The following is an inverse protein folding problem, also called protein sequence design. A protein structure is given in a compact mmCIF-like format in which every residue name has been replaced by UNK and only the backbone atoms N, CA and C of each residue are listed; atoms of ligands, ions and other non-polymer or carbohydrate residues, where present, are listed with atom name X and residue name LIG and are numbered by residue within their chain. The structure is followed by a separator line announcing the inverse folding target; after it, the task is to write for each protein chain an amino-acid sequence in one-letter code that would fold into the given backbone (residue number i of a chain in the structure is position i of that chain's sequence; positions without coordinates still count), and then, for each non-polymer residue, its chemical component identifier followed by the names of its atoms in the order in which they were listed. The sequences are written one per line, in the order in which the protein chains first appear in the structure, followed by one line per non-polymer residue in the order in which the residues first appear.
data_IF_160117497208
#
_entry.id   IF_160117497208
#
_cell.length_a   1.000
_cell.length_b   1.000
_cell.length_c   1.000
_cell.angle_alpha   90.00
_cell.angle_beta   90.00
_cell.angle_gamma   90.00
#
_symmetry.space_group_name_H-M   'P 1'
#
loop_
_entity.id
_entity.type
_entity.pdbx_description
1 polymer ?
#
# COMPACT_ATOMS: atom_id res chain seq x y z
N UNK A 1 33.67 6.16 9.27
CA UNK A 1 34.13 5.87 8.20
C UNK A 1 33.47 7.01 6.60
N UNK A 2 34.27 7.26 5.79
CA UNK A 2 33.85 8.37 5.29
C UNK A 2 33.07 7.50 4.13
N UNK A 3 32.19 8.75 3.53
CA UNK A 3 30.75 8.34 3.05
C UNK A 3 31.36 8.41 0.89
N UNK A 4 32.21 7.20 0.98
CA UNK A 4 31.91 6.47 -0.33
C UNK A 4 30.51 6.77 -0.76
N UNK A 5 30.22 7.75 -1.53
CA UNK A 5 28.89 8.53 -2.51
C UNK A 5 29.06 7.47 -3.15
N UNK A 6 28.62 5.92 -3.07
CA UNK A 6 27.95 5.20 -4.12
C UNK A 6 26.87 5.77 -4.82
N UNK A 7 26.21 6.20 -6.05
CA UNK A 7 25.42 7.03 -6.18
C UNK A 7 24.49 5.72 -7.31
N UNK A 8 25.07 4.61 -7.70
CA UNK A 8 24.30 3.62 -8.48
C UNK A 8 24.75 2.22 -8.46
N UNK A 9 23.84 1.40 -8.69
CA UNK A 9 24.37 -0.04 -8.72
C UNK A 9 25.47 -0.53 -9.64
N UNK A 10 25.71 0.56 -10.59
CA UNK A 10 26.91 0.39 -11.13
C UNK A 10 28.28 0.55 -10.77
N UNK A 11 28.25 1.80 -10.23
CA UNK A 11 28.98 2.73 -9.42
C UNK A 11 29.26 1.17 -7.77
N UNK A 12 28.13 0.50 -7.58
CA UNK A 12 28.62 -0.34 -6.31
C UNK A 12 29.37 -1.62 -7.01
N UNK A 13 29.31 -1.75 -8.05
CA UNK A 13 29.59 -3.03 -8.64
C UNK A 13 30.87 -2.84 -8.84
N UNK A 14 31.41 -1.52 -9.19
CA UNK A 14 32.84 -1.26 -9.91
C UNK A 14 33.81 -0.53 -8.44
N UNK A 15 33.26 -0.52 -7.16
CA UNK A 15 34.00 0.07 -5.76
C UNK A 15 34.42 -1.46 -5.68
N UNK A 16 35.67 -0.74 -4.66
CA UNK A 16 36.81 -1.50 -4.02
C UNK A 16 36.29 -2.70 -2.88
N UNK A 17 34.75 -1.60 -2.53
CA UNK A 17 34.53 -2.12 -0.98
C UNK A 17 33.68 -3.71 -1.83
N UNK A 18 32.78 -3.30 -2.61
CA UNK A 18 32.29 -4.62 -3.29
C UNK A 18 33.41 -6.10 -3.57
N UNK A 19 34.51 -5.25 -4.53
CA UNK A 19 35.47 -6.07 -4.97
C UNK A 19 35.91 -7.32 -3.56
N UNK A 20 36.24 -6.14 -2.56
CA UNK A 20 37.13 -6.86 -1.25
C UNK A 20 35.76 -7.33 -0.94
N UNK A 21 34.77 -7.62 -0.57
CA UNK A 21 33.67 -7.86 0.12
C UNK A 21 33.45 -9.47 -0.91
N UNK A 22 33.43 -9.50 -2.07
CA UNK A 22 32.87 -10.52 -2.90
C UNK A 22 34.10 -11.97 -2.89
N UNK A 23 35.36 -10.71 -2.85
CA UNK A 23 36.55 -11.79 -2.82
C UNK A 23 36.65 -12.61 -1.16
N UNK A 24 36.46 -11.95 -0.29
CA UNK A 24 36.22 -12.54 1.05
C UNK A 24 35.50 -13.65 1.29
N UNK A 25 34.12 -13.69 0.11
CA UNK A 25 32.84 -14.68 0.13
C UNK A 25 32.82 -15.58 -0.98
N UNK A 26 33.54 -15.51 -1.94
CA UNK A 26 33.64 -16.25 -2.91
C UNK A 26 34.99 -16.99 -3.56
N UNK A 27 34.80 -18.46 -3.92
CA UNK A 27 36.29 -19.13 -4.10
C UNK A 27 36.66 -18.40 -5.51
N UNK A 28 37.99 -18.84 -5.39
CA UNK A 28 38.80 -18.40 -7.04
C UNK A 28 38.08 -18.49 -8.25
N UNK A 29 37.92 -20.07 -8.55
CA UNK A 29 36.74 -20.24 -9.57
C UNK A 29 35.22 -19.24 -9.46
N UNK A 30 34.55 -19.22 -8.74
CA UNK A 30 33.46 -18.25 -8.68
C UNK A 30 33.45 -16.75 -8.90
N UNK A 31 34.58 -16.02 -8.57
CA UNK A 31 35.32 -14.80 -8.78
C UNK A 31 35.79 -14.56 -9.97
N UNK A 32 36.13 -15.71 -10.81
CA UNK A 32 36.64 -15.66 -12.43
C UNK A 32 35.67 -15.59 -13.22
N UNK A 33 34.19 -16.47 -12.48
CA UNK A 33 32.68 -16.73 -13.48
C UNK A 33 32.30 -15.40 -13.30
N UNK A 34 32.31 -14.75 -11.97
CA UNK A 34 31.65 -13.15 -11.94
C UNK A 34 32.42 -12.61 -12.35
N UNK A 35 33.78 -12.51 -12.63
CA UNK A 35 34.67 -11.20 -13.44
C UNK A 35 34.39 -11.25 -14.80
N UNK A 36 34.09 -12.71 -15.11
CA UNK A 36 33.57 -13.03 -16.38
C UNK A 36 31.88 -12.34 -17.14
N UNK A 37 31.10 -12.66 -16.32
CA UNK A 37 29.55 -12.28 -16.25
C UNK A 37 29.30 -10.78 -16.08
N UNK A 38 30.43 -9.95 -15.13
CA UNK A 38 30.18 -8.43 -14.43
C UNK A 38 29.75 -7.56 -15.57
N UNK A 39 30.71 -7.57 -16.47
CA UNK A 39 30.14 -6.42 -17.76
C UNK A 39 29.26 -6.51 -18.26
N UNK A 40 28.52 -7.93 -18.69
CA UNK A 40 27.38 -8.31 -19.45
C UNK A 40 26.20 -8.09 -18.09
N UNK A 41 26.00 -8.24 -17.15
CA UNK A 41 25.36 -7.60 -15.87
C UNK A 41 25.19 -6.09 -15.45
N UNK A 42 26.39 -5.66 -15.70
CA UNK A 42 26.40 -3.85 -15.81
C UNK A 42 25.58 -3.14 -16.83
N UNK A 43 25.63 -4.20 -18.29
CA UNK A 43 25.52 -3.86 -19.38
C UNK A 43 23.46 -3.85 -19.24
N UNK A 44 23.00 -5.10 -18.87
CA UNK A 44 21.82 -4.96 -18.56
C UNK A 44 21.20 -4.36 -17.44
N UNK A 45 21.92 -3.83 -16.54
CA UNK A 45 21.59 -3.01 -14.94
C UNK A 45 21.39 -1.89 -15.50
N UNK A 46 22.22 -1.26 -16.97
CA UNK A 46 22.02 -0.03 -17.40
C UNK A 46 20.86 0.22 -18.36
N UNK A 47 20.77 -0.69 -19.38
CA UNK A 47 19.62 -0.95 -19.86
C UNK A 47 18.18 -0.79 -19.08
N UNK A 48 18.05 -1.60 -18.29
CA UNK A 48 17.23 -1.28 -17.36
C UNK A 48 16.43 -0.49 -16.76
N UNK A 49 17.98 0.00 -16.00
CA UNK A 49 18.24 1.86 -15.84
C UNK A 49 17.40 2.83 -16.62
N UNK A 50 17.62 2.51 -17.98
CA UNK A 50 17.20 3.81 -18.59
C UNK A 50 15.98 3.82 -19.08
N UNK A 51 15.50 2.11 -19.22
CA UNK A 51 13.75 1.68 -19.72
C UNK A 51 13.03 2.29 -17.87
N UNK A 52 13.77 2.06 -17.30
CA UNK A 52 13.11 2.57 -15.64
C UNK A 52 12.67 4.06 -15.61
N UNK A 53 13.71 4.60 -16.12
CA UNK A 53 14.03 6.58 -16.08
C UNK A 53 12.83 7.02 -16.87
N UNK A 54 12.85 6.20 -18.12
CA UNK A 54 11.90 6.32 -19.57
C UNK A 54 10.68 6.13 -18.82
N UNK A 55 10.27 4.99 -18.19
CA UNK A 55 8.99 4.68 -17.78
C UNK A 55 8.78 5.71 -16.56
N UNK A 56 9.37 5.95 -16.06
CA UNK A 56 9.33 7.01 -14.82
C UNK A 56 9.15 8.64 -15.44
N UNK A 57 9.71 8.84 -16.58
CA UNK A 57 9.53 10.14 -16.84
C UNK A 57 7.91 10.42 -17.58
N UNK A 58 7.24 8.71 -18.44
CA UNK A 58 5.97 8.83 -18.49
C UNK A 58 4.58 8.69 -17.62
N UNK A 59 5.01 7.82 -16.91
CA UNK A 59 3.92 7.90 -15.49
C UNK A 59 4.37 9.00 -14.84
N UNK A 60 5.11 10.11 -14.50
CA UNK A 60 5.15 11.23 -14.06
C UNK A 60 4.39 12.24 -14.73
N UNK A 61 4.53 12.22 -15.63
CA UNK A 61 3.87 13.04 -17.57
C UNK A 61 2.06 12.96 -17.00
N UNK A 62 1.60 11.58 -16.91
CA UNK A 62 0.49 11.23 -17.11
C UNK A 62 -0.34 11.24 -15.59
N UNK A 63 0.26 11.15 -14.65
CA UNK A 63 -0.04 10.60 -13.21
C UNK A 63 0.18 12.32 -12.20
N UNK A 64 1.37 12.47 -12.28
CA UNK A 64 2.11 13.76 -11.43
C UNK A 64 2.48 12.64 -10.41
N UNK A 65 2.84 11.40 -10.29
CA UNK A 65 3.79 10.89 -9.69
C UNK A 65 5.26 11.42 -9.11
N UNK A 66 5.44 11.83 -7.55
CA UNK A 66 6.62 12.11 -7.17
C UNK A 66 7.09 11.07 -5.84
N UNK A 67 8.13 10.77 -6.73
CA UNK A 67 9.07 9.97 -5.70
C UNK A 67 9.61 10.79 -4.53
N UNK A 68 9.88 10.28 -3.71
CA UNK A 68 10.41 11.42 -2.38
C UNK A 68 11.07 9.35 -1.30
N UNK A 69 11.72 10.22 -0.65
CA UNK A 69 12.48 9.52 0.67
C UNK A 69 12.05 10.29 1.87
N UNK A 70 11.58 8.92 2.46
CA UNK A 70 10.77 9.54 4.25
C UNK A 70 11.19 8.25 5.25
N UNK A 71 10.58 8.14 6.02
CA UNK A 71 10.21 7.22 6.97
C UNK A 71 9.08 6.33 7.23
N UNK A 72 9.34 5.37 7.40
CA UNK A 72 8.09 4.23 7.93
C UNK A 72 8.64 3.19 9.00
N UNK A 73 7.91 3.47 9.82
CA UNK A 73 8.46 3.26 11.41
C UNK A 73 9.57 3.65 11.98
N UNK A 74 9.85 4.84 11.56
CA UNK A 74 11.50 4.81 11.91
C UNK A 74 12.39 4.59 11.12
N UNK A 75 11.92 3.68 9.97
CA UNK A 75 12.94 3.29 8.97
C UNK A 75 12.69 3.99 7.73
N UNK A 76 14.27 4.35 7.15
CA UNK A 76 14.25 4.91 6.03
C UNK A 76 13.38 3.84 4.92
N UNK A 77 12.77 4.82 4.09
CA UNK A 77 11.31 4.19 3.09
C UNK A 77 11.30 5.21 2.11
N UNK A 78 11.37 4.45 0.82
CA UNK A 78 10.96 5.21 -0.56
C UNK A 78 9.92 5.07 -1.02
N UNK A 79 8.72 6.52 -1.14
CA UNK A 79 7.25 6.61 -1.22
C UNK A 79 7.05 7.43 -2.88
N UNK A 80 6.26 6.87 -3.19
CA UNK A 80 5.42 7.31 -4.30
C UNK A 80 3.81 7.90 -4.10
N UNK A 81 4.07 9.27 -4.27
CA UNK A 81 2.94 10.12 -4.19
C UNK A 81 2.44 10.46 -5.18
N UNK A 82 0.83 10.33 -5.96
CA UNK A 82 0.03 11.23 -6.90
C UNK A 82 -0.96 12.08 -6.49
N UNK A 83 -1.24 12.87 -6.74
CA UNK A 83 -2.75 13.88 -6.57
C UNK A 83 -3.65 12.78 -6.53
N UNK A 84 -4.97 12.70 -5.23
CA UNK A 84 -5.69 11.99 -5.52
C UNK A 84 -6.81 12.64 -6.38
N UNK A 85 -7.06 12.14 -7.29
CA UNK A 85 -8.77 12.63 -8.20
C UNK A 85 -9.52 12.57 -7.26
N UNK A 86 -9.65 11.97 -6.47
CA UNK A 86 -11.51 12.29 -5.52
C UNK A 86 -11.26 13.42 -4.43
N UNK A 87 -10.35 13.79 -4.47
CA UNK A 87 -10.03 15.48 -3.27
C UNK A 87 -10.68 16.32 -3.96
N UNK A 88 -11.01 16.53 -5.14
CA UNK A 88 -10.90 17.69 -6.16
C UNK A 88 -12.76 17.63 -6.27
N UNK A 89 -13.02 16.67 -6.23
CA UNK A 89 -14.93 16.47 -5.76
C UNK A 89 -15.10 17.01 -4.55
N UNK A 90 -14.48 16.70 -3.66
CA UNK A 90 -14.91 17.19 -2.08
C UNK A 90 -14.63 18.59 -1.50
N UNK A 91 -13.58 19.08 -2.11
CA UNK A 91 -13.45 20.70 -2.65
C UNK A 91 -13.94 21.30 -2.87
N UNK A 92 -14.75 21.30 -4.14
CA UNK A 92 -15.87 21.63 -5.02
C UNK A 92 -16.69 22.33 -3.72
N UNK A 93 -17.45 23.60 -4.33
CA UNK A 93 -18.48 23.92 -3.04
C UNK A 93 -19.73 23.76 -3.25
N UNK A 94 -20.56 22.76 -2.15
CA UNK A 94 -21.17 22.33 -2.15
C UNK A 94 -22.85 22.81 -2.95
N UNK A 95 -22.96 22.48 -3.46
CA UNK A 95 -24.83 22.88 -4.22
C UNK A 95 -25.22 23.00 -3.25
N UNK A 96 -26.13 24.19 -2.85
CA UNK A 96 -27.19 24.54 -1.76
C UNK A 96 -28.07 23.67 -2.00
N UNK A 97 -28.42 22.74 -0.63
CA UNK A 97 -29.29 22.00 -0.46
C UNK A 97 -31.00 22.66 -0.24
N UNK A 98 -31.37 21.89 -1.89
CA UNK A 98 -32.89 21.87 -2.25
C UNK A 98 -34.05 20.84 -1.16
N UNK A 99 -34.20 21.62 -0.60
CA UNK A 99 -35.55 20.82 0.61
C UNK A 99 -36.23 19.77 -0.19
N UNK A 100 -35.78 18.51 0.08
CA UNK A 100 -36.58 17.60 0.01
C UNK A 100 -36.11 16.81 1.45
N UNK A 101 -37.09 16.22 1.80
CA UNK A 101 -37.25 14.94 3.33
C UNK A 101 -36.61 13.52 2.63
N UNK A 102 -35.80 13.34 2.23
CA UNK A 102 -35.13 11.79 2.28
C UNK A 102 -34.74 11.25 3.59
N UNK A 103 -35.52 9.89 4.10
CA UNK A 103 -35.36 9.10 5.13
C UNK A 103 -33.12 8.65 5.10
N UNK A 104 -33.09 9.81 5.83
CA UNK A 104 -31.82 9.19 6.76
C UNK A 104 -31.58 7.88 6.83
N UNK A 105 -31.04 6.99 6.46
CA UNK A 105 -30.58 5.51 6.74
C UNK A 105 -29.44 5.81 7.66
N UNK A 106 -29.46 5.83 8.59
CA UNK A 106 -28.48 6.17 9.95
C UNK A 106 -27.30 4.87 9.68
N UNK A 107 -26.90 4.64 8.53
CA UNK A 107 -25.51 4.21 8.29
C UNK A 107 -24.48 5.16 8.83
N UNK A 108 -24.01 4.98 10.28
CA UNK A 108 -22.87 5.54 10.79
C UNK A 108 -21.26 5.46 9.86
N UNK A 109 -21.25 5.73 9.12
CA UNK A 109 -20.33 5.98 8.20
C UNK A 109 -19.56 7.21 8.21
N UNK A 110 -18.56 7.05 9.42
CA UNK A 110 -17.62 8.80 9.57
C UNK A 110 -17.43 9.28 7.63
N UNK A 111 -17.54 10.62 8.13
CA UNK A 111 -17.10 11.11 6.57
C UNK A 111 -15.86 11.45 6.77
N UNK A 112 -15.03 10.48 6.51
CA UNK A 112 -13.57 10.43 6.29
C UNK A 112 -13.17 11.11 4.90
N UNK A 113 -12.21 12.56 5.45
CA UNK A 113 -12.03 13.55 4.55
C UNK A 113 -11.12 12.56 3.85
N UNK A 114 -11.37 12.48 2.17
CA UNK A 114 -10.29 11.89 1.55
C UNK A 114 -8.59 12.87 1.84
N UNK A 115 -7.49 12.17 1.89
CA UNK A 115 -6.39 12.68 1.88
C UNK A 115 -5.59 13.26 0.31
N UNK A 116 -5.35 14.95 0.50
CA UNK A 116 -5.02 15.65 -0.87
C UNK A 116 -4.29 14.57 -1.99
N UNK A 117 -3.44 13.48 -1.36
CA UNK A 117 -2.53 12.82 -1.96
C UNK A 117 -2.87 11.33 -1.84
N UNK A 118 -2.12 10.85 -2.70
CA UNK A 118 -2.37 9.17 -2.50
C UNK A 118 -1.08 8.77 -2.38
N UNK A 119 -0.95 8.03 -1.88
CA UNK A 119 0.69 7.92 -1.20
C UNK A 119 1.08 6.27 -1.26
N UNK A 120 2.40 5.44 -1.76
CA UNK A 120 2.47 4.04 -1.81
C UNK A 120 3.67 4.08 -1.48
N UNK A 121 4.25 3.00 -0.10
CA UNK A 121 5.40 2.88 0.63
C UNK A 121 5.73 1.82 -1.20
N UNK A 122 6.86 2.30 -1.71
CA UNK A 122 7.83 0.62 -2.27
C UNK A 122 8.41 0.26 -1.73
N UNK A 123 9.41 0.91 -0.50
CA UNK A 123 10.22 -0.23 -0.27
C UNK A 123 11.44 0.65 1.05
N UNK A 124 11.15 -0.38 1.98
CA UNK A 124 11.70 0.20 3.27
C UNK A 124 13.02 -0.87 3.83
N UNK A 125 13.85 0.01 4.34
CA UNK A 125 15.45 -0.09 4.47
C UNK A 125 15.34 -0.45 5.93
N UNK A 126 15.77 -1.56 6.03
CA UNK A 126 15.81 -2.27 7.45
C UNK A 126 17.71 -2.97 7.78
N UNK A 127 18.06 -2.04 8.32
CA UNK A 127 19.41 -2.71 8.60
C UNK A 127 19.83 -2.48 7.47
N UNK A 128 20.75 -3.89 6.88
CA UNK A 128 21.01 -4.57 5.56
C UNK A 128 20.12 -4.89 4.37
N UNK A 129 19.07 -4.56 4.74
CA UNK A 129 18.03 -5.21 3.76
C UNK A 129 17.13 -4.78 3.09
N UNK A 130 16.11 -4.73 1.93
CA UNK A 130 15.49 -4.07 1.29
C UNK A 130 14.38 -4.44 1.53
N UNK A 131 13.07 -4.01 1.93
CA UNK A 131 11.70 -5.00 1.94
C UNK A 131 11.22 -4.17 0.84
N UNK A 132 10.41 -4.62 -0.08
CA UNK A 132 10.17 -4.71 -1.06
C UNK A 132 9.16 -4.73 -1.87
N UNK A 133 7.80 -4.48 -2.15
CA UNK A 133 6.79 -5.49 -2.82
C UNK A 133 5.25 -5.22 -2.76
N UNK A 134 4.75 -5.91 -3.13
CA UNK A 134 2.88 -5.17 -3.00
C UNK A 134 1.96 -5.08 -1.91
N UNK A 135 2.74 -5.92 -0.81
CA UNK A 135 1.65 -5.73 0.73
C UNK A 135 2.35 -4.40 1.13
N UNK A 136 3.83 -3.68 0.96
CA UNK A 136 3.46 -2.59 1.23
C UNK A 136 2.85 -1.29 0.81
N UNK A 137 2.81 -1.67 -0.60
CA UNK A 137 1.86 -0.82 -1.01
C UNK A 137 0.24 -0.79 -0.58
N UNK A 138 -0.09 -2.35 -0.59
CA UNK A 138 -1.37 -2.60 -0.07
C UNK A 138 -1.89 -1.76 1.49
N UNK A 139 -0.82 -1.44 2.43
CA UNK A 139 -1.38 -0.31 3.79
C UNK A 139 -1.68 0.93 2.95
N UNK A 140 -1.23 1.18 2.10
CA UNK A 140 -2.00 2.66 1.28
C UNK A 140 -3.71 2.43 1.20
N UNK A 141 -4.11 1.31 0.48
CA UNK A 141 -5.25 1.11 -0.01
C UNK A 141 -6.39 0.28 0.92
N UNK A 142 -6.03 -0.68 1.92
CA UNK A 142 -6.72 -1.41 2.92
C UNK A 142 -7.24 -0.46 3.40
N UNK A 143 -8.59 -0.96 3.79
CA UNK A 143 -9.26 -0.02 4.74
C UNK A 143 -8.79 -0.52 6.38
N UNK A 144 -8.70 -0.10 7.25
CA UNK A 144 -8.94 -0.49 8.74
C UNK A 144 -9.36 -1.66 9.00
N UNK A 145 -9.62 -2.76 10.25
CA UNK A 145 -9.91 -3.50 10.18
C UNK A 145 -11.39 -3.12 11.19
N UNK A 146 -11.34 -2.36 11.97
CA UNK A 146 -12.76 -1.67 12.25
C UNK A 146 -13.89 -1.24 11.33
N UNK A 147 -13.47 -1.36 9.71
CA UNK A 147 -14.34 -0.47 9.10
C UNK A 147 -15.11 -1.56 9.10
N UNK A 148 -16.64 -0.73 9.44
CA UNK A 148 -18.02 -1.56 8.85
C UNK A 148 -18.30 -1.83 7.64
N UNK A 149 -19.34 -3.07 7.94
CA UNK A 149 -19.48 -4.08 7.03
C UNK A 149 -20.56 -5.24 7.58
N UNK A 150 -21.77 -5.51 6.78
CA UNK A 150 -22.55 -6.38 6.72
C UNK A 150 -22.42 -7.95 7.02
N UNK A 151 -22.51 -8.52 8.17
CA UNK A 151 -22.49 -10.02 8.58
C UNK A 151 -22.55 -10.64 7.44
N UNK A 152 -21.86 -11.48 6.87
CA UNK A 152 -22.32 -12.32 6.18
C UNK A 152 -22.92 -13.82 6.28
N UNK A 153 -22.69 -14.34 7.93
CA UNK A 153 -22.69 -15.31 8.80
C UNK A 153 -24.06 -14.71 9.58
N UNK A 154 -23.92 -13.83 10.16
CA UNK A 154 -24.90 -13.45 11.38
C UNK A 154 -26.11 -12.42 10.64
N UNK A 155 -27.56 -13.11 10.95
CA UNK A 155 -28.80 -12.10 10.64
C UNK A 155 -29.79 -11.77 11.87
N UNK A 156 -30.25 -10.89 11.42
CA UNK A 156 -31.67 -10.88 12.49
C UNK A 156 -32.97 -10.68 11.93
N UNK A 157 -33.80 -11.31 12.24
CA UNK A 157 -35.03 -11.39 11.96
C UNK A 157 -35.97 -10.02 12.16
N UNK A 158 -36.89 -9.08 11.66
CA UNK A 158 -37.30 -8.32 11.43
C UNK A 158 -38.76 -8.17 10.82
N UNK A 159 -40.05 -8.91 11.96
CA UNK A 159 -41.37 -9.34 11.30
C UNK A 159 -42.13 -7.24 11.46
N UNK A 160 -42.94 -7.54 10.49
CA UNK A 160 -43.88 -6.58 10.42
C UNK A 160 -44.90 -6.72 10.00
N UNK A 161 -45.98 -6.31 10.68
CA UNK A 161 -47.34 -6.78 10.69
C UNK A 161 -48.42 -5.72 9.96
N UNK A 162 -48.85 -5.69 9.04
CA UNK A 162 -49.63 -5.11 8.55
C UNK A 162 -51.02 -5.23 8.21
N UNK A 163 -52.35 -4.58 8.72
CA UNK A 163 -53.43 -5.05 8.69
C UNK A 163 -54.00 -4.90 7.71
N UNK A 164 -54.18 -4.65 6.29
CA UNK A 164 -55.29 -4.31 5.26
C UNK A 164 -56.51 -5.13 5.01
N UNK A 165 -57.59 -4.37 4.73
CA UNK A 165 -58.63 -4.95 4.65
C UNK A 165 -59.14 -5.73 5.71
N UNK A 166 -58.75 -5.85 6.76
CA UNK A 166 -59.41 -6.94 8.23
C UNK A 166 -58.26 -8.16 8.15
N UNK A 167 -57.72 -8.26 6.93
CA UNK A 167 -56.64 -9.87 7.14
C UNK A 167 -55.50 -9.21 7.59
N UNK A 168 -54.72 -9.69 8.69
CA UNK A 168 -53.15 -9.35 9.21
C UNK A 168 -52.44 -10.47 8.25
N UNK A 169 -51.47 -9.25 7.50
CA UNK A 169 -49.98 -9.89 6.70
C UNK A 169 -48.87 -10.22 7.27
N UNK A 170 -48.33 -10.74 7.32
CA UNK A 170 -47.03 -10.60 8.48
C UNK A 170 -45.75 -11.07 7.66
N UNK A 171 -45.18 -9.54 6.93
CA UNK A 171 -43.92 -9.55 6.33
C UNK A 171 -42.99 -9.81 7.12
N UNK A 172 -41.54 -11.47 6.99
CA UNK A 172 -40.50 -11.47 7.74
C UNK A 172 -39.50 -10.80 6.56
N UNK A 173 -38.56 -10.00 7.37
CA UNK A 173 -37.62 -9.30 6.76
C UNK A 173 -36.43 -10.12 7.46
N UNK A 174 -35.61 -10.59 6.63
CA UNK A 174 -34.11 -11.45 7.20
C UNK A 174 -33.14 -10.26 7.06
N UNK A 175 -32.00 -9.79 7.82
CA UNK A 175 -31.65 -8.49 7.84
C UNK A 175 -30.06 -8.74 8.33
N UNK A 176 -28.61 -8.37 7.40
CA UNK A 176 -27.72 -8.62 7.64
C UNK A 176 -27.58 -8.00 9.04
N UNK A 177 -26.35 -8.49 10.56
CA UNK A 177 -26.15 -7.67 11.34
C UNK A 177 -25.02 -6.84 11.36
N UNK A 178 -24.77 -5.75 11.49
CA UNK A 178 -23.76 -4.98 11.54
C UNK A 178 -22.82 -5.54 12.15
N UNK A 179 -21.39 -5.67 11.48
CA UNK A 179 -19.96 -6.14 11.78
C UNK A 179 -18.99 -5.07 11.39
N UNK A 180 -17.44 -5.89 11.28
CA UNK A 180 -16.60 -4.94 10.77
C UNK A 180 -15.57 -6.37 9.87
N UNK A 181 -14.67 -5.69 9.02
CA UNK A 181 -13.72 -6.12 8.15
C UNK A 181 -12.81 -7.54 9.73
N UNK A 182 -12.47 -6.48 10.42
CA UNK A 182 -11.66 -7.64 11.36
C UNK A 182 -11.93 -9.03 11.79
N UNK A 183 -13.76 -8.75 12.38
CA UNK A 183 -14.78 -9.36 12.68
C UNK A 183 -15.40 -10.28 12.20
N UNK A 184 -15.14 -10.54 10.79
CA UNK A 184 -16.07 -11.37 9.93
C UNK A 184 -14.33 -11.77 8.76
N UNK A 185 -12.93 -11.52 9.35
CA UNK A 185 -12.16 -12.89 9.08
C UNK A 185 -11.79 -11.84 7.02
N UNK A 186 -11.84 -10.78 7.36
CA UNK A 186 -11.45 -9.97 6.18
C UNK A 186 -10.27 -9.49 6.18
N UNK A 187 -8.79 -9.72 5.47
CA UNK A 187 -8.02 -9.24 5.01
C UNK A 187 -8.03 -7.81 5.34
N UNK A 188 -6.86 -7.11 6.13
CA UNK A 188 -7.39 -5.46 6.59
C UNK A 188 -5.94 -4.63 6.81
N UNK A 189 -6.00 -3.79 6.78
CA UNK A 189 -4.80 -2.64 6.91
C UNK A 189 -4.24 -3.45 8.59
N UNK A 190 -4.71 -3.52 9.47
CA UNK A 190 -3.97 -3.88 10.89
C UNK A 190 -3.22 -5.22 10.78
N UNK A 191 -3.59 -6.32 9.95
CA UNK A 191 -3.28 -7.54 9.66
C UNK A 191 -1.77 -7.23 8.75
N UNK A 192 -2.10 -6.33 7.93
CA UNK A 192 -0.67 -6.45 7.36
C UNK A 192 0.31 -5.60 7.80
N UNK A 193 -0.01 -4.35 8.88
CA UNK A 193 0.73 -3.54 9.98
C UNK A 193 1.46 -4.83 10.52
N UNK A 194 0.82 -5.54 11.56
CA UNK A 194 1.38 -6.77 12.32
C UNK A 194 2.58 -7.64 11.57
N UNK A 195 2.13 -8.27 10.32
CA UNK A 195 3.13 -9.08 9.00
C UNK A 195 4.55 -8.21 9.10
N UNK A 196 4.23 -6.65 8.49
CA UNK A 196 5.17 -6.15 8.25
C UNK A 196 5.98 -5.48 10.00
N UNK A 197 5.81 -5.37 11.02
CA UNK A 197 5.95 -5.41 12.12
C UNK A 197 6.65 -6.70 12.81
N UNK A 198 6.57 -7.79 12.31
CA UNK A 198 7.20 -9.07 13.10
C UNK A 198 8.08 -9.24 12.01
N UNK A 199 8.24 -8.57 10.55
CA UNK A 199 9.07 -9.11 9.90
C UNK A 199 10.76 -8.03 9.81
N UNK A 200 10.02 -6.90 10.56
CA UNK A 200 10.99 -5.81 11.04
C UNK A 200 12.16 -6.13 12.00
N UNK A 201 11.03 -6.66 13.09
CA UNK A 201 11.74 -7.15 14.13
C UNK A 201 12.94 -8.60 13.67
N UNK A 202 12.04 -9.33 12.94
CA UNK A 202 13.20 -10.13 12.53
C UNK A 202 14.58 -9.69 11.89
N UNK A 203 14.22 -8.53 10.97
CA UNK A 203 15.64 -7.86 10.16
C UNK A 203 16.08 -7.07 11.00
N UNK A 204 15.97 -6.80 12.71
CA UNK A 204 16.61 -5.73 13.03
C UNK A 204 17.43 -6.17 13.83
N UNK A 205 17.26 -7.61 14.57
CA UNK A 205 18.08 -8.76 15.10
C UNK A 205 19.30 -9.10 14.20
#
# INVERSE_FOLDING_TARGET
MEKTGIKNLGELLKSDYYKSAMKSSLSKEQMKQLEKGLPKMQEEIEKASKQIKEQYKKLKAETGAQYYEGKYLGFPAVFVRTENPKFKQYSAPKPLKSSGKTMEVSGGGGKVKPSKYLEMCLGIRVNNFVVSGSLLSMLSTLPPGNTFCHSLTKSQTKIETEKIEGKIYRTTHILPVASTLAAEGYFNKDEVEKILNKLFALLKG
#
